data_IF_023431400007
#
_entry.id   IF_023431400007
#
_cell.length_a   1.000
_cell.length_b   1.000
_cell.length_c   1.000
_cell.angle_alpha   90.00
_cell.angle_beta   90.00
_cell.angle_gamma   90.00
#
_symmetry.space_group_name_H-M   'P 1'
#
loop_
_entity.id
_entity.type
_entity.pdbx_description
1 polymer ?
#
# COMPACT_ATOMS: atom_id res chain seq x y z
N UNK A 1 19.98 -5.27 -55.51
CA UNK A 1 19.23 -5.32 -56.87
C UNK A 1 18.09 -5.41 -55.81
N UNK A 2 16.83 -4.94 -56.44
CA UNK A 2 15.09 -5.65 -56.35
C UNK A 2 14.81 -4.63 -55.45
N UNK A 3 13.97 -3.33 -55.46
CA UNK A 3 12.61 -3.13 -54.72
C UNK A 3 11.46 -4.24 -55.32
N UNK A 4 10.07 -3.45 -54.68
CA UNK A 4 9.18 -3.82 -53.54
C UNK A 4 7.71 -4.40 -53.86
N UNK A 5 7.15 -4.28 -53.12
CA UNK A 5 5.97 -4.00 -53.56
C UNK A 5 4.31 -4.03 -52.27
N UNK A 6 3.95 -2.96 -52.02
CA UNK A 6 2.37 -2.99 -51.33
C UNK A 6 1.29 -3.19 -52.80
N UNK A 7 0.21 -3.76 -52.47
CA UNK A 7 -0.90 -2.86 -53.00
C UNK A 7 -1.71 -2.58 -52.29
N UNK A 8 -2.81 -1.10 -52.22
CA UNK A 8 -4.01 -1.24 -52.37
C UNK A 8 -4.61 -1.03 -54.07
N UNK A 9 -6.06 -0.90 -53.99
CA UNK A 9 -6.25 -0.14 -55.05
C UNK A 9 -7.88 -0.03 -54.60
N UNK A 10 -8.74 1.11 -54.31
CA UNK A 10 -9.88 1.37 -54.73
C UNK A 10 -10.80 0.86 -55.82
N UNK A 11 -11.60 0.88 -55.75
CA UNK A 11 -12.79 0.60 -56.65
C UNK A 11 -14.10 1.10 -56.42
N UNK A 12 -14.65 2.23 -56.73
CA UNK A 12 -16.10 3.20 -56.81
C UNK A 12 -17.18 2.70 -57.11
N UNK A 13 -18.13 2.53 -56.67
CA UNK A 13 -19.51 2.72 -56.68
C UNK A 13 -20.59 3.29 -56.56
N UNK A 14 -21.52 4.17 -56.96
CA UNK A 14 -22.71 5.42 -56.60
C UNK A 14 -23.51 4.88 -56.31
N UNK A 15 -24.85 5.80 -55.84
CA UNK A 15 -26.09 5.73 -55.80
C UNK A 15 -26.78 5.75 -54.92
N UNK A 16 -27.36 6.83 -54.23
CA UNK A 16 -28.25 7.21 -53.01
C UNK A 16 -29.63 6.57 -52.89
N UNK A 17 -30.77 7.27 -52.29
CA UNK A 17 -31.21 7.52 -51.14
C UNK A 17 -32.74 6.52 -50.88
N UNK A 18 -33.10 5.81 -49.72
CA UNK A 18 -34.21 4.92 -49.46
C UNK A 18 -34.82 5.34 -48.20
N UNK A 19 -36.09 6.22 -48.19
CA UNK A 19 -36.73 6.87 -46.69
C UNK A 19 -37.52 5.50 -46.01
N UNK A 20 -37.32 5.98 -44.90
CA UNK A 20 -38.29 5.83 -43.41
C UNK A 20 -38.81 4.09 -43.43
N UNK A 21 -39.77 4.18 -41.95
CA UNK A 21 -40.36 4.70 -40.78
C UNK A 21 -39.43 4.59 -40.09
N UNK A 22 -39.02 4.95 -38.46
CA UNK A 22 -40.65 5.75 -37.92
C UNK A 22 -40.48 5.46 -36.80
N UNK A 23 -40.07 5.20 -35.69
CA UNK A 23 -40.65 4.93 -34.04
C UNK A 23 -40.98 5.93 -33.14
N UNK A 24 -41.92 5.80 -32.22
CA UNK A 24 -42.19 7.05 -31.44
C UNK A 24 -41.56 7.56 -30.59
N UNK A 25 -41.00 8.45 -30.18
CA UNK A 25 -40.86 9.06 -28.32
C UNK A 25 -42.11 9.77 -28.25
N UNK A 26 -42.58 9.38 -26.72
CA UNK A 26 -43.56 10.65 -26.10
C UNK A 26 -43.25 11.73 -25.78
N UNK A 27 -43.45 12.77 -26.22
CA UNK A 27 -43.19 13.63 -25.40
C UNK A 27 -44.07 14.11 -24.03
N UNK A 28 -43.68 14.34 -22.94
CA UNK A 28 -44.31 14.86 -21.93
C UNK A 28 -44.48 16.55 -21.58
N UNK A 29 -45.52 16.73 -22.05
CA UNK A 29 -46.01 18.11 -21.64
C UNK A 29 -46.24 18.66 -20.12
N UNK A 30 -45.37 19.38 -19.09
CA UNK A 30 -45.96 20.91 -19.66
C UNK A 30 -47.55 21.60 -18.69
N UNK A 31 -47.24 21.56 -17.21
CA UNK A 31 -48.08 21.89 -16.54
C UNK A 31 -47.78 22.89 -15.64
N UNK A 32 -48.26 24.17 -15.45
CA UNK A 32 -47.75 25.02 -14.45
C UNK A 32 -48.66 25.79 -13.54
N UNK A 33 -48.40 25.84 -12.23
CA UNK A 33 -49.62 26.72 -11.17
C UNK A 33 -50.10 26.21 -10.40
N UNK A 34 -49.50 26.81 -8.83
CA UNK A 34 -50.37 27.24 -8.54
C UNK A 34 -49.77 27.70 -6.85
N UNK A 35 -49.78 28.76 -6.22
CA UNK A 35 -49.48 29.21 -4.83
C UNK A 35 -50.39 28.93 -3.74
N UNK A 36 -49.54 28.61 -2.77
CA UNK A 36 -50.52 28.46 -1.67
C UNK A 36 -49.74 28.68 -0.50
N UNK A 37 -50.14 30.23 -0.12
CA UNK A 37 -49.38 30.79 1.12
C UNK A 37 -49.85 30.00 2.59
N UNK A 38 -49.33 29.66 3.77
CA UNK A 38 -49.76 29.44 4.64
C UNK A 38 -48.56 29.72 6.04
N UNK A 39 -48.70 30.60 7.09
CA UNK A 39 -48.00 31.45 7.89
C UNK A 39 -48.18 30.44 9.07
N UNK A 40 -47.14 30.29 10.16
CA UNK A 40 -46.69 29.70 11.55
C UNK A 40 -47.58 28.45 11.77
N UNK A 41 -46.21 28.04 12.28
CA UNK A 41 -45.97 27.79 13.80
C UNK A 41 -44.57 27.44 14.21
N UNK A 42 -43.60 28.29 15.78
CA UNK A 42 -42.38 27.71 15.82
C UNK A 42 -41.75 26.74 15.96
N UNK A 43 -41.04 26.18 15.88
CA UNK A 43 -39.98 24.67 16.21
C UNK A 43 -38.70 24.88 16.30
N UNK A 44 -38.50 24.93 17.91
CA UNK A 44 -37.23 24.80 17.77
C UNK A 44 -36.00 24.46 16.88
N UNK A 45 -34.93 25.08 16.63
CA UNK A 45 -34.13 24.77 15.91
C UNK A 45 -33.42 23.81 16.27
N UNK A 46 -33.28 22.43 14.76
CA UNK A 46 -32.80 21.00 15.31
C UNK A 46 -30.90 21.57 15.48
N UNK A 47 -29.76 21.21 15.95
CA UNK A 47 -28.67 21.61 15.55
C UNK A 47 -28.14 21.26 14.29
N UNK A 48 -27.54 22.28 13.26
CA UNK A 48 -26.71 22.29 12.27
C UNK A 48 -26.06 21.09 12.27
N UNK A 49 -25.39 20.21 12.87
CA UNK A 49 -24.50 19.28 12.70
C UNK A 49 -25.11 18.03 13.42
N UNK A 50 -25.20 17.11 12.56
CA UNK A 50 -25.64 15.64 13.31
C UNK A 50 -24.56 14.76 14.16
N UNK A 51 -25.51 14.26 15.28
CA UNK A 51 -24.68 13.49 16.42
C UNK A 51 -24.16 12.40 15.31
N UNK A 52 -23.10 11.80 15.78
CA UNK A 52 -22.36 10.29 15.09
C UNK A 52 -23.35 9.40 15.20
N UNK A 53 -23.58 8.83 13.84
CA UNK A 53 -24.43 7.38 13.36
C UNK A 53 -24.07 6.94 14.44
N UNK A 54 -25.12 5.79 15.09
CA UNK A 54 -25.11 4.79 15.49
C UNK A 54 -24.28 3.82 14.83
N UNK A 55 -23.11 3.03 15.11
CA UNK A 55 -22.55 2.08 14.41
C UNK A 55 -23.66 0.72 14.01
N UNK A 56 -24.08 0.81 12.80
CA UNK A 56 -24.37 -0.47 12.06
C UNK A 56 -23.78 -1.65 12.39
N UNK A 57 -24.21 -2.43 13.39
CA UNK A 57 -23.08 -3.58 13.35
C UNK A 57 -24.03 -4.66 12.37
N UNK A 58 -23.61 -5.47 11.58
CA UNK A 58 -23.81 -5.73 10.30
C UNK A 58 -24.73 -7.32 10.42
N UNK A 59 -25.17 -7.71 11.53
CA UNK A 59 -25.30 -8.82 12.38
C UNK A 59 -27.36 -9.36 12.48
N UNK A 60 -28.23 -8.00 12.05
CA UNK A 60 -29.76 -8.18 11.94
C UNK A 60 -30.08 -8.33 13.29
N UNK A 61 -29.26 -8.69 14.58
CA UNK A 61 -29.88 -8.93 15.90
C UNK A 61 -29.60 -7.50 16.93
N UNK A 62 -31.06 -7.55 17.40
CA UNK A 62 -31.17 -5.85 18.63
C UNK A 62 -30.41 -5.94 19.01
N UNK A 63 -29.29 -4.36 19.61
CA UNK A 63 -28.29 -4.11 20.28
C UNK A 63 -29.00 -4.18 22.06
N UNK A 64 -28.33 -4.62 23.19
CA UNK A 64 -28.69 -4.90 24.50
C UNK A 64 -29.32 -3.33 24.90
N UNK A 65 -29.92 -3.45 25.46
CA UNK A 65 -30.55 -2.05 25.74
C UNK A 65 -29.70 -0.90 26.51
N UNK A 66 -29.50 -0.48 26.44
CA UNK A 66 -28.35 0.89 27.10
C UNK A 66 -29.02 1.11 28.34
N UNK A 67 -28.21 0.49 29.46
CA UNK A 67 -28.83 0.91 30.83
C UNK A 67 -28.61 2.38 30.88
N UNK A 68 -29.44 2.34 32.03
CA UNK A 68 -29.72 3.75 32.58
C UNK A 68 -28.41 4.69 32.22
N UNK A 69 -28.76 5.45 31.11
CA UNK A 69 -27.64 6.76 31.36
C UNK A 69 -27.58 7.48 32.45
N UNK A 70 -26.35 7.31 32.86
CA UNK A 70 -25.65 8.04 34.52
C UNK A 70 -26.74 9.52 34.37
N UNK A 71 -27.05 9.70 35.39
CA UNK A 71 -27.90 11.30 35.47
C UNK A 71 -27.50 12.14 34.82
N UNK A 72 -27.69 12.87 34.37
CA UNK A 72 -27.41 13.93 33.79
C UNK A 72 -26.87 15.13 34.86
N UNK A 73 -25.43 15.40 34.89
CA UNK A 73 -24.85 16.05 36.58
C UNK A 73 -26.23 17.17 36.63
N UNK A 74 -26.28 17.18 38.06
CA UNK A 74 -27.48 18.40 38.70
C UNK A 74 -26.53 19.20 37.99
N UNK A 75 -27.45 20.83 37.65
CA UNK A 75 -26.79 21.76 37.56
C UNK A 75 -25.91 22.91 38.06
N UNK A 76 -24.94 23.15 38.29
CA UNK A 76 -24.01 23.56 38.78
C UNK A 76 -24.72 25.13 38.65
N UNK A 77 -25.37 25.29 40.13
CA UNK A 77 -26.32 26.98 40.10
C UNK A 77 -24.94 27.64 41.35
N UNK A 78 -24.33 28.60 40.30
CA UNK A 78 -23.23 29.80 40.76
C UNK A 78 -23.57 31.02 40.74
N UNK A 79 -23.95 31.68 41.73
CA UNK A 79 -23.89 33.63 41.33
C UNK A 79 -23.19 34.09 40.36
N UNK A 80 -23.76 35.15 39.89
CA UNK A 80 -23.76 35.72 39.16
C UNK A 80 -22.05 36.37 38.94
N UNK A 81 -21.36 36.71 40.34
CA UNK A 81 -20.23 37.21 40.47
C UNK A 81 -19.53 36.28 39.98
N UNK A 82 -19.33 34.66 40.74
CA UNK A 82 -18.43 33.78 40.32
C UNK A 82 -18.49 33.27 38.97
N UNK A 83 -19.66 33.09 38.19
CA UNK A 83 -19.55 32.95 36.62
C UNK A 83 -18.70 34.14 35.93
N UNK A 84 -19.14 35.46 36.55
CA UNK A 84 -18.43 36.10 35.80
C UNK A 84 -16.67 36.32 36.06
N UNK A 85 -16.29 35.91 36.95
CA UNK A 85 -14.94 35.36 37.65
C UNK A 85 -14.42 34.15 36.31
N UNK A 86 -15.33 33.10 35.97
CA UNK A 86 -15.21 32.48 34.89
C UNK A 86 -15.01 32.69 33.67
N UNK A 87 -15.36 33.83 33.55
CA UNK A 87 -15.48 34.53 31.66
C UNK A 87 -13.70 33.94 31.00
N UNK A 88 -12.88 34.10 32.13
CA UNK A 88 -11.25 34.11 31.59
C UNK A 88 -11.06 32.96 31.60
N UNK A 89 -11.08 31.87 32.38
CA UNK A 89 -10.93 30.39 32.28
C UNK A 89 -11.58 29.82 31.50
N UNK A 90 -13.16 30.21 31.14
CA UNK A 90 -14.04 29.31 29.68
C UNK A 90 -13.42 30.06 29.00
N UNK A 91 -13.21 31.35 28.32
CA UNK A 91 -12.43 31.82 27.01
C UNK A 91 -11.05 31.31 27.10
N UNK A 92 -10.21 30.42 27.79
CA UNK A 92 -9.26 29.83 27.78
C UNK A 92 -9.38 28.11 27.71
N UNK A 93 -10.77 27.79 27.62
CA UNK A 93 -11.35 26.42 27.73
C UNK A 93 -10.06 25.36 29.06
N UNK A 94 -10.20 26.35 29.61
CA UNK A 94 -9.60 25.84 31.61
C UNK A 94 -10.41 24.96 31.96
N UNK A 95 -12.12 25.68 32.17
CA UNK A 95 -13.03 25.17 32.61
C UNK A 95 -13.28 23.75 32.95
N UNK A 96 -14.38 22.91 34.08
CA UNK A 96 -14.80 21.61 34.11
C UNK A 96 -15.65 22.01 33.43
N UNK A 97 -16.44 20.51 32.36
CA UNK A 97 -17.66 20.31 32.07
C UNK A 97 -18.85 21.12 32.78
N UNK A 98 -19.10 20.79 33.88
CA UNK A 98 -19.71 21.82 34.36
C UNK A 98 -19.78 23.18 34.73
N UNK A 99 -18.81 23.79 34.82
CA UNK A 99 -18.47 25.24 34.67
C UNK A 99 -18.90 25.52 33.56
N UNK A 100 -18.75 25.35 32.18
CA UNK A 100 -18.45 25.33 31.10
C UNK A 100 -20.16 25.35 30.74
N UNK A 101 -20.46 24.50 30.94
CA UNK A 101 -22.17 25.17 30.95
C UNK A 101 -23.23 25.88 31.83
N UNK A 102 -22.81 26.15 32.73
CA UNK A 102 -23.23 26.88 33.84
C UNK A 102 -22.68 28.34 32.81
N UNK A 103 -21.44 28.46 32.74
CA UNK A 103 -21.01 30.45 31.90
C UNK A 103 -22.21 30.11 30.55
N UNK A 104 -21.90 28.86 29.89
CA UNK A 104 -22.72 29.01 28.90
C UNK A 104 -24.52 29.56 28.86
N UNK A 105 -24.89 28.71 29.62
CA UNK A 105 -26.33 29.15 30.33
C UNK A 105 -26.36 30.90 30.66
N UNK A 106 -25.17 31.23 31.23
CA UNK A 106 -25.74 32.30 31.80
C UNK A 106 -25.21 33.31 30.63
N UNK A 107 -24.26 33.33 29.87
CA UNK A 107 -24.26 34.01 28.51
C UNK A 107 -25.36 34.15 27.70
N UNK A 108 -26.41 33.54 28.19
CA UNK A 108 -27.63 33.33 27.35
C UNK A 108 -28.30 34.95 27.63
N UNK A 109 -28.48 34.47 29.08
CA UNK A 109 -29.19 35.27 29.52
C UNK A 109 -28.33 37.07 30.41
N UNK A 110 -27.24 37.15 30.11
CA UNK A 110 -26.40 38.49 30.58
C UNK A 110 -25.76 38.85 29.51
N UNK A 111 -25.93 39.88 29.02
CA UNK A 111 -25.83 40.91 27.86
C UNK A 111 -24.08 41.01 28.30
N UNK A 112 -24.31 42.07 29.36
CA UNK A 112 -22.81 42.32 29.52
C UNK A 112 -21.75 41.39 29.47
N UNK A 113 -21.98 40.21 30.24
CA UNK A 113 -21.24 39.36 30.37
C UNK A 113 -20.77 38.15 28.63
N UNK A 114 -21.98 38.21 28.01
CA UNK A 114 -21.67 38.15 26.57
C UNK A 114 -20.39 38.61 25.94
N UNK A 115 -20.63 40.34 26.18
CA UNK A 115 -19.82 41.04 25.93
C UNK A 115 -18.58 41.17 26.35
N UNK A 116 -17.87 40.60 27.55
CA UNK A 116 -16.82 40.51 28.26
C UNK A 116 -16.30 39.03 27.38
N UNK A 117 -17.19 38.21 27.60
CA UNK A 117 -16.85 36.92 27.42
C UNK A 117 -16.14 36.72 25.54
N UNK A 118 -16.99 37.48 25.08
CA UNK A 118 -16.49 37.78 23.23
C UNK A 118 -15.05 38.38 23.14
N UNK A 119 -14.91 39.87 24.38
CA UNK A 119 -13.35 40.24 23.86
C UNK A 119 -12.89 39.29 24.80
N UNK A 120 -12.74 38.90 25.54
CA UNK A 120 -11.73 37.87 26.06
C UNK A 120 -11.59 36.79 25.42
N UNK A 121 -12.45 36.27 24.36
CA UNK A 121 -11.88 35.31 23.16
C UNK A 121 -11.57 35.58 22.28
N UNK A 122 -11.53 37.00 21.78
CA UNK A 122 -11.08 37.84 20.62
C UNK A 122 -9.36 37.99 21.45
N UNK A 123 -9.47 38.38 22.67
CA UNK A 123 -7.90 38.32 23.42
C UNK A 123 -7.13 37.45 23.25
N UNK A 124 -7.35 36.19 23.90
CA UNK A 124 -6.63 34.88 23.43
C UNK A 124 -6.54 34.61 22.17
N UNK A 125 -7.18 35.00 21.40
CA UNK A 125 -6.59 34.12 19.64
C UNK A 125 -5.42 35.41 19.51
N UNK A 126 -5.36 36.26 20.53
CA UNK A 126 -4.00 37.37 20.13
C UNK A 126 -2.70 36.44 21.46
N UNK A 127 -3.11 35.77 22.11
CA UNK A 127 -2.21 34.98 23.11
C UNK A 127 -1.31 33.80 22.10
N UNK A 128 -2.75 33.40 21.50
CA UNK A 128 -1.96 32.12 20.52
C UNK A 128 -0.30 32.20 19.88
N UNK A 129 0.15 31.68 19.82
CA UNK A 129 1.12 31.48 18.49
C UNK A 129 0.60 31.19 17.60
N UNK A 130 0.56 31.54 16.29
CA UNK A 130 -0.02 30.11 15.45
C UNK A 130 0.51 28.82 15.39
N UNK A 131 -0.01 28.45 16.01
CA UNK A 131 0.25 26.80 15.43
C UNK A 131 -0.05 25.97 14.67
N UNK A 132 0.57 25.45 13.82
CA UNK A 132 0.57 24.43 12.70
C UNK A 132 -1.12 23.85 13.12
N UNK A 133 -1.56 24.19 11.92
CA UNK A 133 -3.27 23.05 11.69
C UNK A 133 -3.20 21.54 11.62
N UNK A 134 -1.55 21.42 10.74
CA UNK A 134 -1.18 19.71 10.51
C UNK A 134 -1.33 18.91 11.73
N UNK A 135 -1.98 18.02 12.03
CA UNK A 135 -1.99 16.94 12.75
C UNK A 135 -0.38 16.06 13.09
N UNK A 136 0.01 15.98 13.90
CA UNK A 136 0.71 14.77 14.16
C UNK A 136 0.81 14.03 13.34
N UNK A 137 1.70 13.38 11.91
CA UNK A 137 1.48 12.56 11.17
C UNK A 137 1.09 10.97 11.99
N UNK A 138 1.75 10.78 13.23
CA UNK A 138 1.76 9.52 14.28
C UNK A 138 0.46 10.11 14.85
N UNK A 139 -0.63 10.63 14.76
CA UNK A 139 -1.78 10.53 15.68
C UNK A 139 -2.71 9.46 14.93
N UNK A 140 -2.61 9.21 13.70
CA UNK A 140 -3.65 8.85 13.04
C UNK A 140 -2.94 6.85 13.46
N UNK A 141 -1.91 6.79 13.61
CA UNK A 141 -1.51 5.21 14.31
C UNK A 141 -1.66 5.11 15.53
N UNK A 142 -1.54 6.11 16.36
CA UNK A 142 -1.82 6.21 17.92
C UNK A 142 -3.25 5.93 18.56
N UNK A 143 -4.00 6.40 17.49
CA UNK A 143 -5.62 6.27 17.69
C UNK A 143 -5.95 5.43 17.49
N UNK A 144 -5.76 4.68 15.88
CA UNK A 144 -6.19 3.32 15.94
C UNK A 144 -5.69 2.07 16.61
N UNK A 145 -3.94 2.53 17.38
CA UNK A 145 -3.60 1.31 18.25
C UNK A 145 -4.33 1.72 19.62
N UNK A 146 -4.46 3.01 20.45
CA UNK A 146 -5.52 2.86 21.01
C UNK A 146 -7.12 1.83 21.29
N UNK A 147 -7.75 2.20 20.00
CA UNK A 147 -8.69 1.92 19.78
C UNK A 147 -8.64 -0.38 19.16
N UNK A 148 -7.88 -0.22 18.85
CA UNK A 148 -7.19 -1.98 18.83
C UNK A 148 -6.91 -2.26 19.96
N UNK A 149 -6.30 -1.53 20.51
CA UNK A 149 -5.67 -1.91 22.39
C UNK A 149 -7.22 -2.33 23.07
N UNK A 150 -8.56 -1.36 23.04
CA UNK A 150 -9.52 -1.27 23.42
C UNK A 150 -10.37 -2.66 23.09
N UNK A 151 -10.60 -2.50 21.87
CA UNK A 151 -11.28 -3.72 20.93
C UNK A 151 -9.99 -4.62 19.57
N UNK A 152 -9.44 -5.47 20.59
CA UNK A 152 -8.73 -6.14 19.92
C UNK A 152 -9.10 -7.04 18.91
N UNK A 153 -8.64 -7.22 17.92
CA UNK A 153 -9.29 -8.09 16.41
C UNK A 153 -9.58 -9.77 17.19
N UNK A 154 -10.72 -9.91 17.16
CA UNK A 154 -10.80 -11.42 17.01
C UNK A 154 -9.87 -12.72 16.67
N UNK A 155 -10.01 -12.53 15.26
CA UNK A 155 -8.40 -13.08 14.85
C UNK A 155 -7.65 -12.26 14.38
N UNK A 156 -6.62 -11.88 15.14
CA UNK A 156 -5.17 -11.17 14.76
C UNK A 156 -4.28 -11.58 13.43
N UNK A 157 -3.99 -10.49 12.91
CA UNK A 157 -3.11 -10.97 11.66
C UNK A 157 -1.83 -11.26 12.30
N UNK A 158 -1.02 -12.13 11.55
CA UNK A 158 0.44 -12.04 11.72
C UNK A 158 0.87 -11.32 11.84
N UNK A 159 2.05 -10.23 12.55
CA UNK A 159 2.61 -9.21 12.28
C UNK A 159 3.76 -8.60 10.80
N UNK A 160 4.05 -10.28 10.33
CA UNK A 160 4.77 -10.46 8.83
C UNK A 160 4.10 -10.09 7.75
N UNK A 161 2.86 -10.48 8.05
CA UNK A 161 1.71 -10.74 6.73
C UNK A 161 0.85 -8.72 6.79
N UNK A 162 1.12 -8.40 7.67
CA UNK A 162 0.36 -6.88 7.91
C UNK A 162 1.12 -5.98 6.52
N UNK A 163 2.32 -6.03 5.92
CA UNK A 163 2.96 -4.94 4.94
C UNK A 163 1.52 -5.80 3.63
N UNK A 164 1.57 -7.07 3.88
CA UNK A 164 0.98 -7.58 2.58
C UNK A 164 -0.58 -7.49 2.81
N UNK A 165 -1.24 -7.20 3.32
CA UNK A 165 -2.69 -6.55 3.72
C UNK A 165 -2.69 -5.32 3.71
N UNK A 166 -1.77 -4.74 3.88
CA UNK A 166 -1.68 -3.06 3.61
C UNK A 166 -1.60 -2.91 2.10
N UNK A 167 -0.71 -3.26 1.41
CA UNK A 167 -0.63 -3.07 -0.26
C UNK A 167 -1.40 -3.27 -0.86
N UNK A 168 -2.04 -4.70 -0.92
CA UNK A 168 -3.20 -5.26 -1.32
C UNK A 168 -4.39 -4.32 -1.29
N UNK A 169 -4.40 -3.87 -0.28
CA UNK A 169 -5.82 -3.31 0.04
C UNK A 169 -5.71 -1.81 -0.49
N UNK A 170 -4.57 -1.53 -0.38
CA UNK A 170 -4.21 -0.17 -0.92
C UNK A 170 -4.48 0.17 -2.62
N UNK A 171 -3.92 -0.99 -3.39
CA UNK A 171 -4.08 -1.47 -4.48
C UNK A 171 -5.12 -1.84 -5.16
N UNK A 172 -6.15 -2.56 -4.48
CA UNK A 172 -7.29 -2.62 -4.76
C UNK A 172 -8.61 -1.31 -4.22
N UNK A 173 -8.18 -0.22 -3.70
CA UNK A 173 -8.62 1.03 -3.48
C UNK A 173 -8.17 1.81 -4.92
N UNK A 174 -6.45 2.15 -5.42
CA UNK A 174 -6.69 2.35 -6.56
C UNK A 174 -7.36 1.75 -7.63
N UNK A 175 -7.58 0.38 -8.24
CA UNK A 175 -8.19 -0.07 -8.91
C UNK A 175 -10.06 0.28 -8.71
N UNK A 176 -10.68 0.24 -7.60
CA UNK A 176 -11.21 0.96 -7.41
C UNK A 176 -12.07 2.37 -8.16
N UNK A 177 -11.07 2.61 -7.85
CA UNK A 177 -11.43 4.28 -8.76
C UNK A 177 -11.26 4.43 -10.17
N UNK A 178 -10.36 3.73 -10.68
CA UNK A 178 -10.09 3.76 -12.20
C UNK A 178 -11.35 3.42 -13.12
N UNK A 179 -11.49 3.87 -13.92
CA UNK A 179 -12.79 3.90 -15.05
C UNK A 179 -12.11 2.74 -15.75
N UNK A 180 -13.40 2.02 -16.77
CA UNK A 180 -13.05 0.37 -17.33
C UNK A 180 -11.80 0.52 -18.20
N UNK A 181 -12.18 1.87 -19.03
CA UNK A 181 -11.10 2.08 -20.34
C UNK A 181 -9.72 1.82 -19.39
N UNK A 182 -9.43 2.48 -18.02
CA UNK A 182 -7.80 2.39 -17.71
C UNK A 182 -7.03 1.33 -17.59
N UNK A 183 -8.20 0.20 -17.23
CA UNK A 183 -7.70 -1.46 -17.05
C UNK A 183 -6.90 -1.86 -18.33
N UNK A 184 -7.20 -1.23 -19.74
CA UNK A 184 -5.74 -1.13 -20.97
C UNK A 184 -5.30 -0.17 -21.13
N UNK A 185 -4.86 0.64 -20.46
CA UNK A 185 -3.61 1.71 -19.99
C UNK A 185 -2.12 0.68 -19.78
N UNK A 186 -1.07 1.55 -21.34
CA UNK A 186 -0.48 0.52 -21.41
C UNK A 186 0.41 0.57 -20.13
N UNK A 187 1.08 -0.67 -19.24
CA UNK A 187 2.55 -0.62 -18.47
C UNK A 187 3.25 -1.30 -19.59
N UNK A 188 4.50 -1.04 -18.56
CA UNK A 188 5.99 -1.51 -19.13
C UNK A 188 6.83 -2.52 -17.79
N UNK A 189 6.36 -3.59 -17.19
CA UNK A 189 7.28 -4.01 -16.28
C UNK A 189 8.67 -4.04 -16.58
N UNK A 190 9.11 -3.90 -16.09
CA UNK A 190 10.98 -3.98 -16.12
C UNK A 190 11.32 -4.86 -14.64
N UNK A 191 12.56 -4.90 -14.86
CA UNK A 191 13.93 -5.87 -14.45
C UNK A 191 15.01 -5.85 -14.70
N UNK A 192 16.12 -6.34 -13.89
CA UNK A 192 17.36 -6.09 -14.51
C UNK A 192 17.94 -8.16 -14.84
N UNK A 193 18.29 -8.37 -15.71
CA UNK A 193 18.33 -9.77 -16.08
C UNK A 193 20.02 -9.42 -16.70
N UNK A 194 20.72 -10.26 -16.88
CA UNK A 194 22.17 -10.87 -17.15
C UNK A 194 22.76 -9.39 -17.64
N UNK A 195 22.38 -8.47 -16.54
CA UNK A 195 23.64 -7.07 -16.03
C UNK A 195 23.04 -5.77 -17.08
N UNK A 196 21.49 -6.23 -17.68
CA UNK A 196 21.19 -5.46 -18.37
C UNK A 196 19.50 -4.77 -17.84
N UNK A 197 18.90 -3.98 -17.77
CA UNK A 197 17.63 -3.83 -17.59
C UNK A 197 16.54 -4.66 -18.63
N UNK A 198 15.68 -5.25 -18.31
CA UNK A 198 14.75 -5.73 -19.21
C UNK A 198 13.41 -5.38 -18.94
N UNK A 199 12.58 -4.83 -19.88
CA UNK A 199 11.47 -4.90 -20.07
C UNK A 199 9.91 -5.78 -21.02
N UNK A 200 8.93 -5.47 -20.16
CA UNK A 200 8.03 -6.34 -20.64
C UNK A 200 6.53 -5.18 -21.03
N UNK A 201 6.21 -5.19 -22.03
CA UNK A 201 4.77 -4.63 -22.63
C UNK A 201 3.57 -5.23 -21.70
N UNK A 202 3.00 -4.41 -21.26
CA UNK A 202 1.32 -5.39 -20.87
C UNK A 202 0.67 -4.11 -20.46
N UNK A 203 -0.86 -4.52 -20.03
CA UNK A 203 -1.83 -3.40 -19.39
C UNK A 203 -1.81 -3.05 -18.12
N UNK A 204 -2.51 -2.44 -17.52
CA UNK A 204 -2.78 -2.63 -16.05
C UNK A 204 -3.69 -3.52 -15.53
N UNK A 205 -4.51 -4.43 -16.59
CA UNK A 205 -5.09 -5.41 -16.28
C UNK A 205 -4.23 -6.98 -16.18
N UNK A 206 -3.33 -6.41 -17.21
CA UNK A 206 -2.02 -7.33 -17.57
C UNK A 206 -1.34 -7.74 -15.94
N UNK A 207 -1.16 -6.66 -15.64
CA UNK A 207 -0.14 -6.29 -13.90
C UNK A 207 -0.94 -7.31 -13.05
N UNK A 208 -2.00 -7.02 -12.66
CA UNK A 208 -3.39 -7.69 -11.93
C UNK A 208 -3.57 -9.16 -12.51
N UNK A 209 -3.32 -9.92 -13.31
CA UNK A 209 -3.21 -11.04 -14.05
C UNK A 209 -1.89 -11.48 -13.47
N UNK A 210 -0.57 -10.80 -13.69
CA UNK A 210 0.60 -11.08 -13.26
C UNK A 210 0.49 -11.19 -11.73
N UNK A 211 0.05 -10.44 -10.62
CA UNK A 211 -0.02 -10.62 -9.30
C UNK A 211 -0.27 -11.84 -9.03
N UNK A 212 -1.72 -11.36 -9.55
CA UNK A 212 -2.70 -13.21 -9.52
C UNK A 212 -1.75 -14.68 -9.70
N UNK A 213 -1.42 -14.71 -11.22
CA UNK A 213 -0.45 -15.69 -11.21
C UNK A 213 0.58 -16.35 -10.44
N UNK A 214 1.10 -15.26 -10.02
CA UNK A 214 2.67 -15.66 -8.78
C UNK A 214 2.36 -15.77 -8.02
N UNK A 215 1.05 -15.24 -6.34
CA UNK A 215 0.72 -14.80 -5.64
C UNK A 215 0.12 -16.53 -5.34
N UNK A 216 -0.62 -17.32 -6.52
CA UNK A 216 -0.76 -18.23 -6.19
C UNK A 216 0.23 -19.40 -6.07
N UNK A 217 1.68 -19.30 -6.01
CA UNK A 217 2.55 -19.57 -5.41
C UNK A 217 2.72 -19.72 -3.96
N UNK A 218 2.07 -18.86 -3.60
CA UNK A 218 2.31 -19.13 -1.89
C UNK A 218 0.59 -19.65 -1.62
N UNK A 219 -0.17 -19.42 -2.59
CA UNK A 219 -1.56 -20.03 -2.01
C UNK A 219 -1.44 -21.53 -1.95
N UNK A 220 -0.25 -21.59 -3.16
CA UNK A 220 -0.57 -23.60 -3.29
C UNK A 220 0.20 -24.21 -2.53
N UNK A 221 1.51 -23.08 -1.18
CA UNK A 221 1.96 -23.11 -0.31
C UNK A 221 1.64 -23.66 0.60
N UNK A 222 0.39 -22.97 0.76
CA UNK A 222 -0.77 -22.71 1.98
C UNK A 222 -1.89 -23.90 1.63
N UNK A 223 -1.89 -24.76 0.59
CA UNK A 223 -2.67 -25.63 0.21
C UNK A 223 -3.60 -25.26 -0.03
N UNK A 224 -3.56 -23.80 0.04
CA UNK A 224 -5.07 -23.66 -1.52
C UNK A 224 -5.07 -23.85 -2.71
N UNK A 225 -6.02 -23.69 -3.56
CA UNK A 225 -6.32 -24.34 -4.84
C UNK A 225 -5.09 -22.30 -5.79
N UNK A 226 -4.76 -23.29 -6.94
CA UNK A 226 -3.69 -22.28 -7.58
C UNK A 226 -4.83 -21.67 -8.93
N UNK A 227 -4.81 -20.80 -8.88
CA UNK A 227 -5.71 -19.30 -10.04
C UNK A 227 -5.74 -19.94 -11.15
N UNK A 228 -4.33 -20.76 -11.31
CA UNK A 228 -3.99 -20.95 -13.05
C UNK A 228 -4.84 -22.71 -13.42
N UNK A 229 -5.10 -23.28 -12.40
CA UNK A 229 -5.82 -24.73 -12.42
C UNK A 229 -4.79 -25.68 -13.11
N UNK A 230 -5.50 -26.41 -14.09
CA UNK A 230 -4.72 -27.26 -14.99
C UNK A 230 -4.14 -26.89 -16.18
N UNK A 231 -4.02 -25.47 -16.16
CA UNK A 231 -3.47 -24.50 -16.85
C UNK A 231 -2.20 -24.09 -16.62
N UNK A 232 -1.61 -24.48 -15.14
CA UNK A 232 -0.07 -23.87 -14.68
C UNK A 232 0.97 -24.53 -15.16
N UNK A 233 1.79 -24.38 -15.00
CA UNK A 233 2.64 -24.54 -15.62
C UNK A 233 3.42 -25.64 -15.26
N UNK A 234 4.75 -26.85 -14.82
CA UNK A 234 5.12 -27.13 -13.67
C UNK A 234 6.43 -26.75 -13.17
N UNK A 235 6.75 -25.82 -14.09
CA UNK A 235 7.70 -24.73 -13.09
C UNK A 235 7.16 -23.77 -12.19
N UNK A 236 7.47 -23.24 -10.91
CA UNK A 236 7.01 -22.65 -10.03
C UNK A 236 7.82 -21.06 -10.40
N UNK A 237 8.21 -21.20 -11.57
CA UNK A 237 9.06 -19.85 -12.13
C UNK A 237 8.08 -18.52 -12.30
N UNK A 238 8.14 -17.22 -11.76
CA UNK A 238 7.08 -16.40 -11.50
C UNK A 238 6.81 -16.04 -13.07
N UNK A 239 7.77 -15.71 -13.57
CA UNK A 239 7.80 -15.50 -15.13
C UNK A 239 7.36 -16.22 -15.94
N UNK A 240 7.60 -17.78 -16.04
CA UNK A 240 6.87 -18.74 -16.94
C UNK A 240 5.18 -18.85 -16.26
N UNK A 241 5.20 -18.87 -15.14
CA UNK A 241 3.55 -18.69 -14.62
C UNK A 241 2.78 -17.14 -15.30
N UNK A 242 3.65 -16.16 -15.06
CA UNK A 242 2.91 -15.05 -15.76
C UNK A 242 2.33 -15.03 -17.21
N UNK A 243 3.80 -15.60 -18.20
CA UNK A 243 3.24 -15.64 -19.03
C UNK A 243 2.15 -17.15 -19.38
N UNK A 244 2.74 -18.14 -18.65
CA UNK A 244 1.46 -19.21 -18.79
C UNK A 244 -0.26 -19.03 -18.90
N UNK A 245 -0.46 -18.02 -17.59
CA UNK A 245 -1.78 -16.95 -17.48
C UNK A 245 -2.22 -16.17 -18.62
N UNK A 246 -1.10 -15.51 -19.15
CA UNK A 246 -1.47 -14.24 -20.29
C UNK A 246 -1.90 -15.02 -21.22
N UNK A 247 -0.68 -16.16 -21.63
CA UNK A 247 -1.34 -17.00 -22.74
C UNK A 247 -2.73 -18.06 -23.35
N UNK A 248 -3.53 -18.97 -21.53
CA UNK A 248 -4.02 -19.27 -21.96
C UNK A 248 -5.29 -18.03 -22.10
N UNK A 249 -5.01 -17.11 -21.96
CA UNK A 249 -6.56 -16.52 -22.70
C UNK A 249 -6.57 -15.78 -23.66
N UNK A 250 -7.93 -16.52 -24.42
CA UNK A 250 -7.91 -15.97 -26.26
C UNK A 250 -8.06 -14.45 -25.98
N UNK A 251 -8.82 -13.32 -25.05
CA UNK A 251 -8.11 -12.21 -25.17
C UNK A 251 -7.29 -11.49 -24.29
N UNK A 252 -6.90 -9.80 -24.34
CA UNK A 252 -6.03 -9.52 -23.10
C UNK A 252 -7.17 -9.68 -21.79
N UNK A 253 -6.53 -9.48 -20.42
CA UNK A 253 -7.07 -9.08 -19.61
C UNK A 253 -7.63 -8.31 -19.41
N UNK A 254 -8.78 -8.10 -18.85
CA UNK A 254 -9.91 -7.13 -18.61
C UNK A 254 -9.81 -6.89 -16.84
N UNK A 255 -10.54 -5.75 -16.61
CA UNK A 255 -11.30 -6.06 -15.09
C UNK A 255 -11.85 -6.55 -14.88
N UNK A 256 -12.22 -7.82 -15.56
CA UNK A 256 -12.75 -9.27 -14.67
C UNK A 256 -11.61 -10.05 -14.22
N UNK A 257 -10.33 -9.85 -14.16
CA UNK A 257 -8.92 -10.68 -13.43
C UNK A 257 -9.04 -9.96 -11.90
N UNK A 258 -10.24 -8.57 -11.89
CA UNK A 258 -9.59 -8.05 -10.75
C UNK A 258 -10.89 -8.77 -9.18
N UNK A 259 -11.64 -9.64 -9.82
CA UNK A 259 -12.36 -10.21 -9.13
C UNK A 259 -11.38 -11.54 -8.19
N UNK A 260 -10.95 -12.08 -9.10
CA UNK A 260 -10.07 -13.59 -8.81
C UNK A 260 -9.01 -13.04 -8.06
N UNK A 261 -8.49 -11.91 -8.12
CA UNK A 261 -7.43 -11.48 -7.62
C UNK A 261 -6.93 -10.81 -6.14
N UNK A 262 -8.34 -10.44 -5.90
CA UNK A 262 -8.97 -9.63 -4.39
C UNK A 262 -9.73 -10.86 -3.79
N UNK A 263 -10.07 -12.12 -3.96
CA UNK A 263 -10.98 -13.27 -3.29
C UNK A 263 -9.27 -14.09 -3.16
N UNK A 264 -8.49 -14.05 -3.81
CA UNK A 264 -7.15 -14.66 -3.50
C UNK A 264 -6.21 -14.16 -1.90
N UNK A 265 -6.28 -12.62 -2.54
CA UNK A 265 -5.89 -11.83 -1.55
C UNK A 265 -6.01 -12.21 -0.06
N UNK A 266 -7.23 -11.98 -0.08
CA UNK A 266 -8.42 -12.27 0.77
C UNK A 266 -8.32 -13.35 1.63
N UNK A 267 -8.07 -14.73 0.57
CA UNK A 267 -8.37 -16.06 1.04
C UNK A 267 -6.42 -16.12 1.70
N UNK A 268 -5.65 -15.68 1.50
CA UNK A 268 -4.48 -15.87 2.09
C UNK A 268 -3.83 -15.13 3.32
N UNK A 269 -4.45 -14.21 3.39
CA UNK A 269 -4.68 -13.36 4.31
C UNK A 269 -5.56 -13.73 5.76
N UNK A 270 -6.59 -14.72 5.48
CA UNK A 270 -7.83 -15.20 6.02
C UNK A 270 -6.96 -16.74 6.42
N UNK A 271 -5.73 -17.15 5.35
CA UNK A 271 -5.37 -18.40 6.02
C UNK A 271 -4.16 -18.31 6.80
N UNK A 272 -3.67 -17.51 6.94
CA UNK A 272 -2.11 -17.15 7.36
C UNK A 272 -2.90 -16.41 9.05
N UNK A 273 -4.05 -15.96 9.68
CA UNK A 273 -4.61 -15.39 10.43
C UNK A 273 -4.90 -16.64 11.06
N UNK A 274 -5.34 -17.98 10.22
CA UNK A 274 -5.82 -18.95 11.05
C UNK A 274 -4.71 -19.92 11.67
N UNK A 275 -3.62 -19.74 10.76
CA UNK A 275 -2.64 -20.87 10.45
C UNK A 275 -1.62 -20.21 12.03
N UNK A 276 -1.50 -20.77 13.00
CA UNK A 276 -0.70 -20.77 14.07
C UNK A 276 0.56 -20.40 13.83
N UNK A 277 1.24 -19.73 15.38
CA UNK A 277 2.44 -19.12 14.86
C UNK A 277 3.50 -19.99 14.42
N UNK A 278 3.93 -21.23 14.27
CA UNK A 278 4.75 -22.11 13.36
C UNK A 278 4.76 -21.70 11.65
N UNK A 279 3.28 -21.20 10.92
CA UNK A 279 3.52 -21.26 10.13
C UNK A 279 4.53 -20.29 9.21
N UNK A 280 4.72 -18.58 9.59
CA UNK A 280 5.85 -18.26 8.81
C UNK A 280 6.99 -18.81 8.88
N UNK A 281 7.02 -20.25 9.13
CA UNK A 281 8.70 -20.98 8.79
C UNK A 281 8.32 -21.69 7.28
N UNK A 282 7.29 -22.34 6.88
CA UNK A 282 6.90 -22.94 5.73
C UNK A 282 7.39 -22.43 4.71
N UNK A 283 8.14 -23.22 3.82
CA UNK A 283 9.11 -22.93 2.47
C UNK A 283 8.04 -22.92 1.62
N UNK A 284 8.27 -21.81 0.90
CA UNK A 284 7.44 -21.41 -0.50
C UNK A 284 8.75 -21.47 -1.21
N UNK A 285 8.58 -22.40 -2.51
CA UNK A 285 9.55 -22.73 -3.77
C UNK A 285 9.38 -21.13 -4.46
N UNK A 286 9.99 -21.03 -4.86
CA UNK A 286 10.40 -20.18 -5.98
C UNK A 286 11.24 -20.81 -7.41
N UNK A 287 11.18 -20.73 -8.76
CA UNK A 287 11.67 -21.34 -9.18
C UNK A 287 11.86 -23.16 -9.36
N UNK A 288 12.33 -23.58 -10.33
CA UNK A 288 12.36 -25.31 -10.81
C UNK A 288 10.79 -25.69 -10.74
N UNK A 289 11.51 -26.87 -12.47
CA UNK A 289 10.46 -27.54 -12.89
C UNK A 289 10.78 -28.91 -11.86
N UNK A 290 9.57 -29.44 -11.09
CA UNK A 290 9.72 -31.01 -10.50
C UNK A 290 11.09 -31.72 -11.13
N UNK A 291 10.76 -32.18 -12.45
CA UNK A 291 11.53 -33.18 -12.82
C UNK A 291 12.79 -32.96 -13.74
N UNK A 292 13.48 -31.99 -13.58
CA UNK A 292 14.89 -31.01 -14.15
C UNK A 292 16.06 -32.03 -13.61
N UNK A 293 16.47 -32.60 -14.53
CA UNK A 293 18.05 -33.15 -14.44
C UNK A 293 19.21 -32.58 -13.74
N UNK A 294 19.55 -32.44 -12.67
CA UNK A 294 20.58 -32.02 -11.78
C UNK A 294 19.55 -30.56 -11.15
N UNK A 295 18.69 -30.82 -10.63
CA UNK A 295 17.63 -30.01 -10.00
C UNK A 295 18.06 -29.09 -8.66
N UNK A 296 19.09 -28.25 -8.19
CA UNK A 296 19.56 -27.46 -7.31
C UNK A 296 20.14 -26.15 -8.11
N UNK A 297 20.31 -26.39 -9.69
CA UNK A 297 19.92 -24.77 -10.67
C UNK A 297 19.06 -24.25 -10.35
N UNK A 298 18.88 -22.94 -9.92
CA UNK A 298 17.52 -22.01 -10.02
C UNK A 298 16.45 -22.01 -9.01
N UNK A 299 17.08 -23.35 -7.86
CA UNK A 299 15.77 -22.81 -7.00
C UNK A 299 16.10 -22.02 -5.90
N UNK A 300 15.01 -21.35 -5.61
CA UNK A 300 15.16 -19.86 -4.59
C UNK A 300 13.58 -20.64 -3.42
N UNK A 301 14.39 -20.55 -2.30
CA UNK A 301 13.39 -20.68 -1.19
C UNK A 301 12.69 -19.55 0.10
N UNK A 302 12.01 -19.22 0.23
CA UNK A 302 11.68 -18.21 1.28
C UNK A 302 10.83 -18.77 2.21
N UNK A 303 11.01 -18.63 3.57
CA UNK A 303 10.33 -18.81 4.86
C UNK A 303 8.94 -18.09 4.29
N UNK A 304 7.45 -18.24 4.40
CA UNK A 304 6.58 -17.97 3.85
C UNK A 304 6.40 -16.64 4.48
N UNK A 305 6.38 -16.62 6.09
CA UNK A 305 6.75 -14.68 6.61
C UNK A 305 7.70 -13.94 5.60
N UNK A 306 8.55 -14.50 4.71
CA UNK A 306 9.70 -13.44 3.97
C UNK A 306 8.98 -13.53 2.67
N UNK A 307 8.46 -14.56 2.38
CA UNK A 307 7.72 -14.55 0.73
C UNK A 307 6.65 -13.62 1.17
N UNK A 308 5.32 -13.15 2.33
CA UNK A 308 5.16 -12.62 2.21
C UNK A 308 5.47 -10.94 2.10
N UNK A 309 6.46 -10.42 2.85
CA UNK A 309 6.82 -9.48 2.57
C UNK A 309 7.32 -9.29 1.25
N UNK A 310 7.93 -9.83 0.29
CA UNK A 310 8.57 -10.20 -0.85
C UNK A 310 7.14 -9.36 -1.61
N UNK A 311 6.05 -10.59 -1.17
CA UNK A 311 4.58 -10.09 -2.55
C UNK A 311 4.17 -9.12 -1.96
N UNK A 312 4.57 -8.41 -0.66
CA UNK A 312 3.93 -6.59 -0.18
C UNK A 312 5.01 -5.85 -1.17
N UNK A 313 6.37 -6.02 -1.12
CA UNK A 313 7.17 -5.31 -2.15
C UNK A 313 6.67 -5.38 -3.47
N UNK A 314 6.24 -6.43 -4.28
CA UNK A 314 6.17 -6.43 -5.49
C UNK A 314 4.49 -6.02 -5.98
N UNK A 315 3.66 -5.79 -4.98
CA UNK A 315 2.46 -5.24 -5.03
C UNK A 315 2.73 -3.82 -4.86
N UNK A 316 3.35 -3.48 -3.97
CA UNK A 316 3.51 -2.20 -4.50
C UNK A 316 4.05 -1.67 -5.09
N UNK A 317 5.28 -2.02 -5.43
CA UNK A 317 5.81 -2.02 -6.76
C UNK A 317 4.98 -1.61 -8.08
N UNK A 318 4.21 -2.57 -8.86
CA UNK A 318 3.64 -2.77 -9.39
C UNK A 318 2.29 -2.13 -9.13
N UNK A 319 1.79 -1.30 -8.39
CA UNK A 319 0.81 -0.39 -7.39
C UNK A 319 1.56 0.72 -8.29
N UNK A 320 2.63 0.75 -8.22
CA UNK A 320 3.18 2.27 -8.38
C UNK A 320 3.38 2.10 -10.07
N UNK A 321 3.59 1.24 -10.76
CA UNK A 321 3.41 1.08 -12.12
C UNK A 321 2.42 0.91 -12.60
N UNK A 322 0.91 1.16 -12.13
CA UNK A 322 -0.47 1.50 -12.64
C UNK A 322 -0.70 2.77 -12.35
N UNK A 323 -0.51 2.99 -11.25
CA UNK A 323 -0.30 4.17 -10.50
C UNK A 323 0.12 5.49 -12.06
N UNK A 324 1.33 5.33 -12.29
CA UNK A 324 2.12 6.24 -12.95
C UNK A 324 1.25 6.38 -14.52
N UNK A 325 1.11 4.71 -14.79
CA UNK A 325 0.15 4.55 -16.03
C UNK A 325 -1.34 5.06 -15.94
N UNK A 326 -1.70 5.50 -15.32
CA UNK A 326 -3.00 6.38 -14.88
C UNK A 326 -3.40 7.10 -14.19
N UNK A 327 -1.71 8.01 -14.14
CA UNK A 327 -1.95 9.88 -13.76
C UNK A 327 -2.71 9.40 -12.32
N UNK A 328 -2.43 8.52 -11.37
CA UNK A 328 -2.95 8.56 -10.51
C UNK A 328 -2.18 8.66 -9.12
N UNK A 329 -2.12 9.56 -7.56
CA UNK A 329 -1.21 9.79 -6.84
C UNK A 329 -1.43 8.86 -5.62
N UNK A 330 -0.12 8.16 -5.91
CA UNK A 330 0.03 6.86 -5.23
C UNK A 330 1.75 7.21 -4.01
N UNK A 331 1.44 7.19 -3.12
CA UNK A 331 2.34 7.14 -1.79
C UNK A 331 3.64 6.17 -1.57
N UNK A 332 4.64 5.90 -0.83
CA UNK A 332 5.58 4.97 -0.60
C UNK A 332 4.56 3.74 0.55
N UNK A 333 4.75 2.82 0.91
CA UNK A 333 4.66 2.25 1.51
C UNK A 333 4.73 3.06 3.39
N UNK A 334 4.17 2.32 4.01
CA UNK A 334 3.94 3.17 5.99
C UNK A 334 5.89 3.05 5.99
N UNK A 335 6.33 3.53 7.30
CA UNK A 335 7.47 3.56 6.73
C UNK A 335 7.89 2.31 7.68
N UNK A 336 7.13 1.79 8.76
CA UNK A 336 7.68 0.11 8.87
C UNK A 336 7.24 -0.86 7.87
N UNK A 337 6.78 -0.56 7.26
CA UNK A 337 6.37 -1.81 5.79
C UNK A 337 7.54 -1.72 5.44
N UNK A 338 7.95 -0.21 4.84
CA UNK A 338 9.13 -0.14 3.89
C UNK A 338 10.35 -0.42 4.30
N UNK A 339 10.43 -0.30 5.86
CA UNK A 339 11.57 -0.82 6.60
C UNK A 339 11.70 -2.69 6.46
N UNK A 340 10.60 -3.00 7.06
CA UNK A 340 10.73 -4.77 6.71
C UNK A 340 11.13 -5.01 5.40
N UNK A 341 10.54 -4.40 4.20
CA UNK A 341 10.66 -4.77 2.98
C UNK A 341 12.48 -4.75 2.62
N UNK A 342 12.87 -3.27 3.03
CA UNK A 342 14.18 -3.07 3.10
C UNK A 342 14.97 -4.06 3.74
N UNK A 343 14.56 -4.54 5.00
CA UNK A 343 15.56 -5.54 5.65
C UNK A 343 15.28 -6.74 4.79
N UNK A 344 14.50 -7.28 4.29
CA UNK A 344 14.40 -8.22 3.18
C UNK A 344 15.47 -8.65 2.25
N UNK A 345 15.11 -7.40 1.26
CA UNK A 345 16.24 -7.01 0.03
C UNK A 345 17.42 -6.94 0.92
N UNK A 346 17.79 -6.32 2.11
CA UNK A 346 19.69 -6.31 2.67
C UNK A 346 19.66 -7.96 3.05
N UNK A 347 18.74 -8.27 3.56
CA UNK A 347 19.42 -10.09 3.57
C UNK A 347 19.59 -10.97 2.75
N UNK A 348 18.91 -10.68 1.35
CA UNK A 348 19.17 -11.57 0.86
C UNK A 348 20.61 -11.28 -0.04
N UNK A 349 20.83 -10.36 -0.88
CA UNK A 349 22.12 -9.76 -0.95
C UNK A 349 23.25 -10.36 -0.53
N UNK A 350 23.75 -11.17 0.52
CA UNK A 350 24.80 -12.37 0.60
C UNK A 350 24.70 -13.57 -0.54
N UNK A 351 23.21 -13.81 -0.43
CA UNK A 351 22.99 -15.52 -1.01
C UNK A 351 23.11 -14.87 -2.86
N UNK A 352 22.47 -13.61 -3.21
CA UNK A 352 22.40 -13.07 -4.61
C UNK A 352 23.78 -12.98 -4.87
N UNK A 353 25.01 -11.98 -4.04
CA UNK A 353 25.97 -11.88 -4.89
C UNK A 353 26.91 -13.08 -4.87
N UNK A 354 26.46 -14.28 -3.70
CA UNK A 354 27.19 -15.11 -4.92
C UNK A 354 26.81 -16.22 -5.65
N UNK A 355 25.67 -16.03 -6.02
CA UNK A 355 24.89 -16.42 -7.42
C UNK A 355 25.26 -15.80 -8.26
N UNK A 356 25.66 -14.31 -8.41
CA UNK A 356 26.30 -13.73 -9.49
C UNK A 356 27.64 -13.91 -9.54
N UNK A 357 28.49 -14.07 -8.34
CA UNK A 357 30.07 -14.67 -8.34
C UNK A 357 30.06 -16.32 -9.47
N UNK A 358 29.32 -17.16 -9.02
CA UNK A 358 29.14 -18.21 -9.54
C UNK A 358 28.46 -18.13 -11.04
N UNK A 359 28.17 -17.31 -11.72
CA UNK A 359 27.75 -17.21 -12.68
C UNK A 359 28.41 -15.97 -13.41
N UNK A 360 29.90 -15.82 -12.71
CA UNK A 360 30.89 -14.89 -13.19
C UNK A 360 30.39 -13.37 -13.88
N UNK A 361 29.59 -12.79 -12.82
CA UNK A 361 28.96 -11.74 -12.98
C UNK A 361 29.83 -10.51 -11.97
N UNK A 362 30.25 -11.58 -10.98
CA UNK A 362 30.90 -10.56 -10.08
C UNK A 362 32.31 -10.75 -9.67
N UNK A 363 33.02 -10.14 -9.07
CA UNK A 363 34.92 -10.29 -8.80
C UNK A 363 34.65 -12.03 -7.49
N UNK A 364 35.40 -12.43 -7.85
CA UNK A 364 36.13 -14.05 -7.00
C UNK A 364 36.18 -13.04 -5.38
N UNK A 365 35.51 -13.91 -4.70
CA UNK A 365 35.12 -13.67 -3.20
C UNK A 365 37.35 -13.76 -2.49
N UNK A 366 37.32 -13.12 -1.83
CA UNK A 366 38.62 -12.00 -1.08
C UNK A 366 38.99 -13.47 0.00
N UNK A 367 38.29 -13.28 0.68
CA UNK A 367 38.28 -14.04 1.98
C UNK A 367 36.90 -14.81 2.37
N UNK A 368 37.26 -16.53 2.38
CA UNK A 368 36.18 -17.42 2.71
C UNK A 368 36.40 -17.40 4.25
N UNK A 369 35.18 -17.27 5.11
CA UNK A 369 35.12 -17.74 6.29
C UNK A 369 34.48 -18.33 6.62
N UNK A 370 34.42 -19.38 8.04
CA UNK A 370 33.15 -19.99 7.92
C UNK A 370 31.84 -19.63 8.63
N UNK A 371 30.67 -20.23 8.62
CA UNK A 371 29.33 -19.63 8.44
C UNK A 371 29.73 -18.96 10.09
N UNK A 372 28.91 -17.64 10.52
CA UNK A 372 28.60 -16.80 11.42
C UNK A 372 30.03 -16.24 12.28
N UNK A 373 30.81 -16.65 11.26
CA UNK A 373 32.13 -15.40 11.47
C UNK A 373 31.99 -14.61 10.85
N UNK A 374 32.60 -13.19 11.17
CA UNK A 374 33.01 -12.13 10.76
C UNK A 374 33.66 -11.70 9.65
N UNK A 375 33.48 -11.21 8.39
CA UNK A 375 33.62 -11.16 7.06
C UNK A 375 34.06 -10.00 6.68
N UNK A 376 34.80 -9.56 5.27
CA UNK A 376 34.64 -8.51 4.71
C UNK A 376 33.37 -7.69 4.40
N UNK A 377 33.21 -6.97 5.25
CA UNK A 377 31.53 -5.93 4.76
C UNK A 377 31.20 -4.65 4.02
N UNK A 378 30.06 -4.57 3.55
CA UNK A 378 29.67 -3.46 2.33
C UNK A 378 28.99 -2.80 4.26
N UNK A 379 29.05 -1.30 4.60
CA UNK A 379 28.36 -0.85 4.79
C UNK A 379 27.07 -0.38 4.26
N UNK A 380 25.64 -0.58 4.41
CA UNK A 380 24.56 -0.18 3.41
C UNK A 380 23.85 0.34 4.22
N UNK A 381 23.52 1.77 3.99
CA UNK A 381 22.99 2.76 4.86
C UNK A 381 21.79 3.82 3.84
N UNK A 382 20.64 3.46 4.48
CA UNK A 382 19.55 3.40 3.56
C UNK A 382 18.37 4.50 4.77
N UNK A 383 18.80 5.78 3.51
CA UNK A 383 18.27 7.37 4.62
C UNK A 383 16.69 6.89 4.71
N UNK A 384 15.71 7.75 5.78
CA UNK A 384 14.25 8.28 5.83
C UNK A 384 13.78 7.64 6.82
N UNK A 385 12.61 7.63 7.09
CA UNK A 385 11.66 7.13 8.09
C UNK A 385 11.93 5.85 8.34
N UNK A 386 11.75 4.88 7.11
CA UNK A 386 11.99 3.48 7.19
C UNK A 386 13.43 2.97 6.53
N UNK A 387 13.95 3.66 6.96
CA UNK A 387 15.41 3.35 6.74
C UNK A 387 16.51 2.49 7.40
N UNK A 388 17.50 2.49 7.78
CA UNK A 388 18.47 1.75 8.61
C UNK A 388 19.75 1.60 7.95
N UNK A 389 20.41 0.72 9.01
CA UNK A 389 22.21 0.24 8.50
C UNK A 389 22.27 -1.24 8.32
N UNK A 390 22.66 -1.69 7.75
CA UNK A 390 23.42 -3.13 7.37
C UNK A 390 24.22 -3.09 7.34
N UNK A 391 25.27 -4.51 7.74
CA UNK A 391 26.63 -5.01 6.87
C UNK A 391 26.28 -5.58 6.80
N UNK A 392 26.67 -6.15 5.03
CA UNK A 392 26.38 -7.01 4.18
C UNK A 392 27.80 -7.55 4.07
N UNK A 393 27.69 -8.91 4.45
CA UNK A 393 28.88 -9.95 4.02
C UNK A 393 29.00 -9.68 2.45
N UNK A 394 30.45 -9.84 2.03
CA UNK A 394 31.03 -9.78 0.57
C UNK A 394 30.90 -10.94 0.05
N UNK A 395 32.16 -11.74 0.54
CA UNK A 395 32.62 -12.85 0.30
C UNK A 395 31.68 -14.72 0.79
N UNK A 396 31.79 -14.74 1.76
CA UNK A 396 30.65 -16.08 2.13
C UNK A 396 29.69 -15.60 2.35
N UNK A 397 28.10 -16.28 1.90
CA UNK A 397 26.78 -16.23 2.17
C UNK A 397 26.36 -15.93 3.83
N UNK A 398 26.81 -17.00 4.15
CA UNK A 398 26.70 -17.77 5.71
C UNK A 398 27.56 -16.43 6.62
N UNK A 399 28.29 -15.56 6.60
CA UNK A 399 29.01 -14.85 7.53
C UNK A 399 28.67 -13.45 8.03
N UNK A 400 28.83 -13.18 8.87
CA UNK A 400 28.54 -11.97 10.06
C UNK A 400 28.99 -11.27 9.60
N UNK A 401 27.70 -10.06 9.35
CA UNK A 401 28.78 -8.41 9.22
C UNK A 401 29.20 -7.97 10.19
N UNK A 402 30.35 -6.88 9.79
CA UNK A 402 31.81 -6.55 10.99
C UNK A 402 31.65 -5.12 10.62
N UNK A 403 31.25 -4.17 11.44
CA UNK A 403 31.89 -2.94 10.64
C UNK A 403 33.79 -2.97 10.79
N UNK A 404 34.10 -3.54 11.97
CA UNK A 404 35.85 -3.75 12.01
C UNK A 404 36.30 -4.75 10.56
N UNK A 405 35.59 -4.69 10.14
CA UNK A 405 36.09 -5.59 8.44
C UNK A 405 34.89 -4.59 7.42
N UNK A 406 34.46 -3.45 7.85
CA UNK A 406 34.14 -2.55 6.33
C UNK A 406 35.09 -2.27 5.65
N UNK A 407 34.95 -2.57 4.43
CA UNK A 407 35.78 -2.39 3.22
C UNK A 407 35.21 -1.01 2.26
N UNK A 408 33.58 -0.87 2.28
CA UNK A 408 32.91 -0.04 1.55
C UNK A 408 31.78 0.52 2.63
N UNK A 409 31.24 1.71 1.97
CA UNK A 409 29.84 2.35 2.64
C UNK A 409 28.81 2.64 1.50
N UNK A 410 27.68 2.57 1.40
CA UNK A 410 26.53 3.22 0.46
C UNK A 410 25.49 3.46 0.71
N UNK A 411 25.02 4.66 0.41
CA UNK A 411 24.06 5.27 1.02
C UNK A 411 23.28 6.05 0.40
N UNK A 412 21.31 5.52 0.40
CA UNK A 412 20.66 5.86 -0.73
C UNK A 412 19.19 6.00 0.37
N UNK A 413 18.59 6.92 -0.59
CA UNK A 413 16.84 6.79 0.32
C UNK A 413 16.65 5.53 -0.16
N UNK A 414 15.29 5.19 0.83
CA UNK A 414 14.32 4.13 0.93
C UNK A 414 13.59 3.60 -0.50
N UNK A 415 13.23 4.82 -0.96
CA UNK A 415 12.68 4.75 -2.11
C UNK A 415 13.72 3.82 -3.51
N UNK A 416 14.54 4.87 -3.42
CA UNK A 416 15.43 4.77 -4.40
C UNK A 416 16.36 3.24 -4.19
N UNK A 417 16.64 3.16 -3.39
CA UNK A 417 16.64 1.65 -3.01
C UNK A 417 15.63 0.39 -3.62
N UNK A 418 14.94 0.65 -3.17
CA UNK A 418 13.50 -0.62 -3.47
C UNK A 418 13.45 -0.43 -5.02
N UNK A 419 13.37 1.11 -5.67
CA UNK A 419 13.68 0.87 -7.16
C UNK A 419 14.67 0.46 -7.67
N UNK A 420 15.97 0.22 -7.09
CA UNK A 420 16.94 -0.49 -7.58
C UNK A 420 16.73 -1.79 -7.84
N UNK A 421 16.27 -2.17 -6.60
CA UNK A 421 16.05 -3.41 -6.12
C UNK A 421 14.89 -4.51 -6.86
N UNK A 422 14.20 -3.63 -7.50
CA UNK A 422 12.86 -3.85 -8.57
C UNK A 422 13.50 -3.71 -9.56
N UNK A 423 14.86 -3.21 -10.39
CA UNK A 423 15.18 -2.86 -11.75
C UNK A 423 14.31 -1.81 -12.27
N UNK A 424 13.94 -0.82 -11.65
CA UNK A 424 13.42 0.06 -12.15
C UNK A 424 14.54 1.66 -11.97
N UNK A 425 15.62 1.05 -11.72
CA UNK A 425 16.61 2.17 -11.70
C UNK A 425 17.75 1.29 -12.18
N UNK A 426 18.61 1.61 -13.25
CA UNK A 426 20.05 0.90 -13.20
C UNK A 426 20.57 0.97 -11.83
N UNK A 427 21.68 -0.14 -11.99
CA UNK A 427 22.81 0.05 -11.06
C UNK A 427 23.91 1.16 -10.96
N UNK A 428 24.39 1.64 -11.97
CA UNK A 428 24.76 3.25 -12.60
C UNK A 428 24.37 4.14 -12.96
N UNK A 429 22.86 3.98 -12.70
CA UNK A 429 22.05 5.17 -12.98
C UNK A 429 21.98 5.45 -11.07
N UNK A 430 21.52 4.74 -10.64
CA UNK A 430 20.85 4.57 -8.71
C UNK A 430 21.75 6.09 -8.09
N UNK A 431 21.02 7.11 -7.51
CA UNK A 431 21.22 7.90 -6.80
C UNK A 431 21.73 7.57 -5.23
N UNK A 432 23.01 7.36 -5.65
CA UNK A 432 23.38 6.29 -4.01
C UNK A 432 24.77 7.20 -3.59
N UNK A 433 25.13 7.71 -2.68
CA UNK A 433 26.67 7.89 -2.14
C UNK A 433 27.35 6.53 -2.09
N UNK A 434 28.85 6.82 -2.39
CA UNK A 434 29.38 5.95 -2.51
C UNK A 434 30.85 5.75 -2.12
N UNK A 435 31.77 5.38 -0.55
CA UNK A 435 32.84 5.55 -0.67
C UNK A 435 33.24 4.12 -0.14
N UNK A 436 34.56 4.09 -0.23
CA UNK A 436 35.67 2.79 -0.41
C UNK A 436 35.88 2.21 -0.94
N UNK A 437 36.43 0.41 -1.17
CA UNK A 437 36.47 -0.09 -2.14
C UNK A 437 35.08 -0.25 -3.36
N UNK A 438 35.68 0.11 -4.79
CA UNK A 438 34.62 0.68 -5.31
C UNK A 438 34.32 -0.84 -6.01
N UNK A 439 35.12 -2.28 -6.23
CA UNK A 439 34.33 -3.27 -6.96
C UNK A 439 33.30 -3.71 -6.29
N UNK A 440 33.71 -3.61 -4.56
CA UNK A 440 32.72 -4.48 -3.50
C UNK A 440 31.38 -3.64 -3.83
N UNK A 441 31.59 -2.22 -4.36
CA UNK A 441 30.29 -1.30 -4.52
C UNK A 441 29.24 -1.30 -5.51
N UNK A 442 29.98 -1.90 -6.52
CA UNK A 442 29.18 -2.29 -7.60
C UNK A 442 29.28 -3.71 -7.82
N UNK A 443 29.51 -4.73 -7.20
CA UNK A 443 29.23 -5.89 -6.96
C UNK A 443 27.47 -5.87 -6.34
N UNK A 444 27.90 -4.86 -4.87
CA UNK A 444 26.66 -4.87 -3.94
C UNK A 444 25.15 -4.27 -5.05
N UNK A 445 25.17 -3.08 -5.42
CA UNK A 445 24.71 -2.88 -6.32
C UNK A 445 24.21 -4.13 -7.55
N UNK A 446 24.90 -4.20 -8.09
CA UNK A 446 24.53 -5.29 -9.08
C UNK A 446 23.49 -6.52 -8.61
N UNK A 447 24.17 -6.74 -7.00
CA UNK A 447 23.42 -7.67 -6.54
C UNK A 447 21.86 -7.21 -6.13
N UNK A 448 21.57 -5.91 -5.68
CA UNK A 448 20.52 -5.44 -5.24
C UNK A 448 19.88 -5.73 -6.64
N UNK A 449 19.78 -5.12 -8.05
CA UNK A 449 19.38 -5.10 -8.93
C UNK A 449 18.95 -6.19 -9.30
N UNK A 450 19.53 -7.47 -9.11
CA UNK A 450 19.65 -8.81 -9.60
C UNK A 450 18.10 -9.62 -8.56
N UNK A 451 17.95 -9.03 -7.54
CA UNK A 451 16.51 -9.33 -6.83
C UNK A 451 15.38 -9.34 -7.80
N UNK A 452 15.15 -8.49 -8.47
CA UNK A 452 14.12 -8.01 -9.49
C UNK A 452 13.89 -9.39 -10.41
N UNK A 453 12.60 -9.27 -10.71
CA UNK A 453 12.28 -10.37 -11.82
C UNK A 453 10.67 -10.25 -12.28
N UNK A 454 10.33 -11.19 -13.82
CA UNK A 454 9.15 -10.66 -13.84
C UNK A 454 8.51 -11.80 -12.66
#
# INVERSE_FOLDING_TARGET
MNWPGRPDPYGSGDEGPGRGPGDEFPAGAGGAGAAGSGRGDGGVGKPRIPAPRASVEDTGAPLPDAGPAAAAPEPLVLDHRVLKSLLGAWALAACSAAESSAVEEHLGDCGPCAEEALRLRDAVGLLHPEESLDLDPGLRTRVLASCLGRRPPRVPLPEWAAPYDAETARLDALLQDIGDSEWHAPVRLRWFDDDHPVTRKTTVAGVIAHLLAVDGLVGTALGLDDPLGTGAPPSLDPGERTEAYWRASQFPPTRAVRGPWRDQTHELIRTVSFAGGGSGRLAVTYGVAPDAPGGEAGRFELPLRDSMLERAFECWIHAEDIAQAVDYPYEPPAPRHLHHMIDLAARLLPVTLAERRRAGRAGPARELVAAGAPGRSLRLEVEGVGGGEWLIPLDSPGASGSADLEVAHVALDGVEFCRLAAGHVSPEEAAAGQVGDREAIRDVLFAAASLSRM
#
